data_IF_667352434640
#
_entry.id   IF_667352434640
#
_cell.length_a   1.000
_cell.length_b   1.000
_cell.length_c   1.000
_cell.angle_alpha   90.00
_cell.angle_beta   90.00
_cell.angle_gamma   90.00
#
_symmetry.space_group_name_H-M   'P 1'
#
loop_
_entity.id
_entity.type
_entity.pdbx_description
1 polymer ?
#
# COMPACT_ATOMS: atom_id res chain seq x y z
N UNK A 1 -5.85 -7.65 -65.29
CA UNK A 1 -6.29 -8.03 -64.40
C UNK A 1 -5.77 -7.54 -63.30
N UNK A 2 -6.82 -6.77 -62.53
CA UNK A 2 -6.30 -5.48 -61.40
C UNK A 2 -6.30 -6.56 -60.11
N UNK A 3 -5.25 -6.77 -59.14
CA UNK A 3 -5.13 -7.30 -57.94
C UNK A 3 -5.82 -6.49 -56.80
N UNK A 4 -7.05 -6.59 -56.14
CA UNK A 4 -6.89 -6.10 -55.15
C UNK A 4 -6.10 -5.77 -53.94
N UNK A 5 -5.81 -4.55 -53.59
CA UNK A 5 -4.60 -4.20 -52.90
C UNK A 5 -5.22 -4.75 -51.23
N UNK A 6 -4.82 -6.30 -50.47
CA UNK A 6 -5.48 -6.11 -49.37
C UNK A 6 -4.95 -4.64 -48.86
N UNK A 7 -5.75 -3.31 -48.32
CA UNK A 7 -5.59 -2.77 -47.39
C UNK A 7 -5.80 -3.71 -46.26
N UNK A 8 -4.46 -3.92 -45.25
CA UNK A 8 -5.31 -4.02 -43.93
C UNK A 8 -5.19 -2.67 -43.20
N UNK A 9 -5.85 -2.93 -41.27
CA UNK A 9 -6.42 -2.02 -41.16
C UNK A 9 -4.77 -1.54 -40.29
N UNK A 10 -3.60 -1.52 -40.69
CA UNK A 10 -2.57 -1.12 -40.04
C UNK A 10 -1.70 -0.11 -40.59
N UNK A 11 -2.63 0.60 -41.42
CA UNK A 11 -2.44 2.36 -41.97
C UNK A 11 -2.14 3.31 -40.40
N UNK A 12 -2.72 3.20 -39.79
CA UNK A 12 -3.16 3.81 -38.64
C UNK A 12 -1.65 4.07 -37.69
N UNK A 13 -1.32 2.98 -37.41
CA UNK A 13 -0.23 2.91 -36.50
C UNK A 13 1.58 2.93 -37.79
N UNK A 14 2.17 3.79 -37.79
CA UNK A 14 3.43 3.78 -38.31
C UNK A 14 4.13 4.14 -36.50
N UNK A 15 3.70 3.55 -35.72
CA UNK A 15 4.42 2.98 -34.44
C UNK A 15 5.23 1.99 -35.03
N UNK A 16 6.86 3.18 -34.04
CA UNK A 16 8.22 2.61 -34.35
C UNK A 16 7.72 1.29 -33.27
N UNK A 17 8.38 -0.09 -34.09
CA UNK A 17 8.10 -1.30 -33.36
C UNK A 17 8.42 -1.71 -31.78
N UNK A 18 9.39 -0.14 -31.58
CA UNK A 18 9.95 -0.29 -29.81
C UNK A 18 8.56 0.54 -29.34
N UNK A 19 8.08 1.38 -29.63
CA UNK A 19 6.76 1.83 -29.57
C UNK A 19 5.70 0.73 -28.93
N UNK A 20 5.40 0.28 -29.85
CA UNK A 20 4.19 -1.39 -29.86
C UNK A 20 5.10 -1.84 -28.79
N UNK A 21 5.91 -2.46 -28.95
CA UNK A 21 6.75 -3.29 -27.82
C UNK A 21 6.09 -2.28 -25.98
N UNK A 22 6.87 -1.41 -26.20
CA UNK A 22 6.63 -0.79 -24.99
C UNK A 22 5.25 -0.50 -24.27
N UNK A 23 4.64 -0.71 -25.77
CA UNK A 23 2.51 -0.58 -24.99
C UNK A 23 2.29 -1.93 -24.66
N UNK A 24 2.68 -2.47 -24.97
CA UNK A 24 2.87 -4.25 -25.07
C UNK A 24 2.98 -4.70 -23.77
N UNK A 25 4.38 -4.24 -22.95
CA UNK A 25 4.68 -4.15 -22.39
C UNK A 25 4.23 -3.04 -20.71
N UNK A 26 3.59 -2.33 -21.27
CA UNK A 26 2.63 -1.45 -19.96
C UNK A 26 1.44 -2.55 -20.41
N UNK A 27 0.56 -2.63 -21.05
CA UNK A 27 -0.30 -3.96 -20.82
C UNK A 27 -0.20 -5.06 -20.18
N UNK A 28 1.04 -5.62 -20.27
CA UNK A 28 0.85 -6.78 -19.41
C UNK A 28 1.36 -6.29 -18.35
N UNK A 29 1.98 -5.57 -17.76
CA UNK A 29 2.52 -5.09 -16.35
C UNK A 29 1.01 -4.68 -16.26
N UNK A 30 0.18 -3.79 -16.56
CA UNK A 30 -1.19 -3.86 -15.80
C UNK A 30 -1.99 -4.79 -15.51
N UNK A 31 -2.09 -5.74 -16.42
CA UNK A 31 -2.43 -7.07 -16.57
C UNK A 31 -2.19 -7.98 -14.55
N UNK A 32 -0.43 -8.18 -14.94
CA UNK A 32 -0.30 -8.49 -13.73
C UNK A 32 -0.54 -7.82 -12.12
N UNK A 33 -0.39 -6.32 -12.69
CA UNK A 33 -0.43 -5.63 -11.24
C UNK A 33 -2.04 -5.99 -10.59
N UNK A 34 -2.55 -5.75 -11.91
CA UNK A 34 -4.21 -6.07 -11.54
C UNK A 34 -4.84 -8.00 -10.76
N UNK A 35 -3.69 -8.69 -11.56
CA UNK A 35 -3.99 -10.07 -10.91
C UNK A 35 -3.14 -9.98 -9.53
N UNK A 36 -2.12 -9.60 -9.02
CA UNK A 36 -1.69 -9.34 -7.96
C UNK A 36 -2.58 -8.63 -7.07
N UNK A 37 -3.17 -7.06 -7.68
CA UNK A 37 -4.23 -6.55 -6.44
C UNK A 37 -5.24 -7.55 -6.46
N UNK A 38 -6.02 -8.34 -7.36
CA UNK A 38 -7.05 -9.53 -7.18
C UNK A 38 -6.58 -10.42 -6.16
N UNK A 39 -5.47 -11.15 -5.98
CA UNK A 39 -5.02 -12.06 -4.87
C UNK A 39 -5.21 -11.26 -3.62
N UNK A 40 -4.49 -10.43 -3.42
CA UNK A 40 -4.15 -9.39 -1.88
C UNK A 40 -5.31 -9.18 -1.66
N UNK A 41 -6.12 -8.76 -2.40
CA UNK A 41 -8.04 -8.40 -1.79
C UNK A 41 -8.50 -9.61 -1.18
N UNK A 42 -8.17 -10.57 -1.94
CA UNK A 42 -8.78 -12.03 -1.79
C UNK A 42 -7.83 -12.76 -0.20
N UNK A 43 -6.67 -12.82 -0.08
CA UNK A 43 -5.78 -13.07 0.59
C UNK A 43 -6.11 -12.45 2.18
N UNK A 44 -5.66 -10.93 2.08
CA UNK A 44 -5.87 -9.76 3.02
C UNK A 44 -7.04 -9.69 3.41
N UNK A 45 -8.06 -9.40 2.49
CA UNK A 45 -9.85 -8.63 2.75
C UNK A 45 -10.41 -9.59 4.27
N UNK A 46 -10.30 -10.56 4.09
CA UNK A 46 -10.96 -11.34 5.18
C UNK A 46 -9.97 -11.32 6.79
N UNK A 47 -8.74 -10.64 6.59
CA UNK A 47 -8.16 -10.42 7.73
C UNK A 47 -7.92 -9.61 8.24
N UNK A 48 -8.32 -8.05 7.35
CA UNK A 48 -8.22 -6.38 7.68
C UNK A 48 -9.81 -6.52 7.99
N UNK A 49 -11.17 -7.54 7.85
CA UNK A 49 -12.54 -6.96 8.41
C UNK A 49 -12.15 -7.66 9.90
N UNK A 50 -11.66 -9.06 9.84
CA UNK A 50 -11.27 -9.58 11.30
C UNK A 50 -10.64 -8.73 12.40
N UNK A 51 -9.71 -8.05 11.85
CA UNK A 51 -8.82 -7.27 12.76
C UNK A 51 -9.44 -6.07 13.27
N UNK A 52 -10.25 -5.80 12.11
CA UNK A 52 -11.27 -4.55 12.69
C UNK A 52 -12.18 -4.56 13.76
N UNK A 53 -13.33 -5.91 13.48
CA UNK A 53 -13.61 -6.50 14.10
C UNK A 53 -13.20 -6.07 15.91
N UNK A 54 -12.39 -7.48 16.10
CA UNK A 54 -11.35 -7.75 17.54
C UNK A 54 -10.61 -5.99 18.01
N UNK A 55 -10.52 -5.12 16.65
CA UNK A 55 -10.60 -3.86 17.82
C UNK A 55 -11.49 -3.28 18.28
N UNK A 56 -12.60 -2.98 17.65
CA UNK A 56 -13.39 -2.36 17.95
C UNK A 56 -13.98 -3.38 19.18
N UNK A 57 -14.14 -4.73 18.97
CA UNK A 57 -14.93 -5.39 20.18
C UNK A 57 -13.49 -5.15 21.74
N UNK A 58 -12.81 -5.23 21.75
CA UNK A 58 -11.75 -4.83 22.56
C UNK A 58 -11.60 -3.20 23.17
N UNK A 59 -12.18 -1.94 21.95
CA UNK A 59 -12.17 -0.62 22.45
C UNK A 59 -13.51 -0.67 23.28
N UNK A 60 -14.76 -1.37 22.79
CA UNK A 60 -16.21 -1.40 23.11
C UNK A 60 -16.10 -2.48 24.87
N UNK A 61 -15.56 -3.23 24.51
CA UNK A 61 -15.28 -3.71 26.41
C UNK A 61 -14.54 -3.01 27.17
N UNK A 62 -13.42 -2.39 26.89
CA UNK A 62 -12.84 -1.33 27.65
C UNK A 62 -13.55 -0.13 27.75
N UNK A 63 -14.65 0.09 27.21
CA UNK A 63 -15.58 1.35 27.95
C UNK A 63 -16.91 0.59 28.57
N UNK A 64 -17.18 -0.21 28.42
CA UNK A 64 -18.39 -0.94 29.25
C UNK A 64 -17.66 -1.03 30.81
N UNK A 65 -16.31 -1.51 30.85
CA UNK A 65 -15.70 -1.88 31.92
C UNK A 65 -15.09 -0.38 32.44
N UNK A 66 -15.47 0.62 32.36
CA UNK A 66 -14.81 2.05 32.22
C UNK A 66 -15.84 3.58 32.10
N UNK A 67 -17.19 2.89 32.58
CA UNK A 67 -18.23 4.05 31.93
C UNK A 67 -17.77 5.24 32.46
N UNK A 68 -17.07 5.47 33.50
CA UNK A 68 -16.63 7.10 33.39
C UNK A 68 -15.58 7.59 32.51
N UNK A 69 -14.88 7.25 31.46
CA UNK A 69 -13.80 7.29 30.46
C UNK A 69 -15.05 8.22 29.30
N UNK A 70 -14.64 9.53 29.16
CA UNK A 70 -15.11 9.93 28.15
C UNK A 70 -14.56 9.26 26.56
N UNK A 71 -15.59 8.63 25.73
CA UNK A 71 -14.97 8.27 24.46
C UNK A 71 -14.49 9.22 23.55
N UNK A 72 -14.99 10.10 23.58
CA UNK A 72 -14.20 11.43 22.60
C UNK A 72 -12.99 11.62 23.25
N UNK A 73 -12.57 11.27 24.29
CA UNK A 73 -11.27 11.95 25.11
C UNK A 73 -9.62 11.16 24.59
N UNK A 74 -10.71 9.67 24.79
CA UNK A 74 -10.37 8.40 25.11
C UNK A 74 -9.66 8.23 23.67
N UNK A 75 -10.70 8.30 22.35
CA UNK A 75 -10.06 8.73 20.93
C UNK A 75 -9.09 9.44 20.27
N UNK A 76 -9.31 10.82 20.99
CA UNK A 76 -8.19 11.72 21.03
C UNK A 76 -6.69 11.39 20.99
N UNK A 77 -6.74 10.60 22.61
CA UNK A 77 -5.31 10.19 23.03
C UNK A 77 -4.65 9.15 22.23
N UNK A 78 -6.06 8.15 21.98
CA UNK A 78 -5.46 7.05 20.59
C UNK A 78 -4.83 7.42 20.01
N UNK A 79 -5.40 8.43 19.27
CA UNK A 79 -4.93 9.32 18.00
C UNK A 79 -4.09 10.03 18.15
N UNK A 80 -3.21 10.58 19.35
CA UNK A 80 -2.38 11.20 19.31
C UNK A 80 -0.83 9.90 20.19
N UNK A 81 -1.47 9.52 20.80
CA UNK A 81 -0.84 8.15 21.15
C UNK A 81 0.15 7.18 19.80
N UNK A 82 -1.03 6.76 18.59
CA UNK A 82 -0.65 6.22 17.41
C UNK A 82 0.36 7.32 16.41
N UNK A 83 -0.25 8.67 16.21
CA UNK A 83 1.15 9.78 15.96
C UNK A 83 2.28 9.72 16.68
N UNK A 84 2.05 9.49 17.94
CA UNK A 84 3.59 9.36 18.62
C UNK A 84 4.57 8.38 18.26
N UNK A 85 3.34 7.02 18.25
CA UNK A 85 4.46 5.65 18.15
C UNK A 85 4.87 5.63 16.14
N UNK A 86 4.17 6.22 15.78
CA UNK A 86 4.73 5.71 13.99
C UNK A 86 5.83 7.42 14.20
N UNK A 87 6.29 8.12 14.72
CA UNK A 87 7.19 8.98 15.15
C UNK A 87 8.19 8.30 15.74
N UNK A 88 8.37 7.10 16.46
CA UNK A 88 9.40 6.50 17.20
C UNK A 88 9.57 7.17 18.68
N UNK A 89 8.45 7.84 18.91
CA UNK A 89 8.33 8.63 20.32
C UNK A 89 8.41 7.82 21.88
N UNK A 90 7.09 6.34 20.66
CA UNK A 90 6.34 5.86 22.17
C UNK A 90 7.54 4.18 22.17
N UNK A 91 7.54 4.41 23.68
CA UNK A 91 8.40 3.06 24.31
C UNK A 91 9.73 3.76 24.91
N UNK A 92 10.55 2.62 25.32
CA UNK A 92 11.95 2.76 25.83
C UNK A 92 12.59 2.15 25.00
N UNK A 93 12.67 3.01 24.02
CA UNK A 93 13.74 2.85 22.72
C UNK A 93 14.73 3.31 22.43
N UNK A 94 16.06 2.62 21.74
CA UNK A 94 17.18 3.37 21.62
C UNK A 94 17.05 4.56 20.35
N UNK A 95 17.41 5.79 21.06
CA UNK A 95 17.23 7.16 19.63
C UNK A 95 17.26 6.68 18.15
N UNK A 96 16.47 6.68 17.52
CA UNK A 96 16.05 5.59 15.85
C UNK A 96 17.47 6.62 15.22
N UNK A 97 17.81 8.26 15.64
CA UNK A 97 18.29 9.11 14.71
C UNK A 97 19.99 9.11 15.41
N UNK A 98 20.65 8.06 16.11
CA UNK A 98 21.41 8.20 16.75
C UNK A 98 22.55 7.72 15.13
N UNK A 99 24.10 7.72 15.40
CA UNK A 99 24.79 7.70 14.41
C UNK A 99 24.62 6.01 14.02
N UNK A 100 24.50 4.73 14.84
CA UNK A 100 24.44 3.16 13.57
C UNK A 100 23.07 3.57 13.37
N UNK A 101 21.70 4.27 14.08
CA UNK A 101 20.32 3.72 12.63
C UNK A 101 20.74 4.96 12.09
N UNK A 102 21.09 5.98 12.09
CA UNK A 102 21.31 7.00 10.81
C UNK A 102 22.10 6.28 9.39
N UNK A 103 23.58 5.81 10.41
CA UNK A 103 23.86 4.86 9.27
C UNK A 103 23.39 3.90 8.64
N UNK A 104 22.43 3.10 9.25
CA UNK A 104 21.57 2.10 8.39
C UNK A 104 20.33 2.35 7.83
N UNK A 105 19.95 3.53 7.78
CA UNK A 105 18.83 4.27 7.26
C UNK A 105 19.47 5.04 5.85
N UNK A 106 20.70 5.27 6.11
CA UNK A 106 21.56 5.79 4.69
C UNK A 106 21.58 4.56 3.44
N UNK A 107 22.04 2.82 4.74
CA UNK A 107 22.32 1.87 4.00
C UNK A 107 20.57 1.76 3.04
N UNK A 108 19.30 2.02 3.72
CA UNK A 108 18.19 1.61 2.82
C UNK A 108 18.50 2.49 1.76
N UNK A 109 18.34 4.01 1.75
CA UNK A 109 17.88 4.45 0.26
C UNK A 109 18.98 4.17 0.07
N UNK A 110 19.99 4.12 0.33
CA UNK A 110 21.66 3.82 -1.21
C UNK A 110 20.62 2.13 -1.88
N UNK A 111 20.26 1.16 -1.09
CA UNK A 111 20.00 0.12 -1.26
C UNK A 111 18.87 -0.02 -1.95
N UNK A 112 18.09 0.93 -2.39
CA UNK A 112 16.36 1.09 -2.83
C UNK A 112 15.45 -0.18 -2.11
N UNK A 113 15.90 -0.44 -0.88
CA UNK A 113 14.75 -1.18 0.24
C UNK A 113 13.72 -0.47 1.11
#
# INVERSE_FOLDING_TARGET
>A
MSRPGRRGCCLVLHLKEDNARFILLAIVMCVYMAAGAGIFMLLEGSNEETEKDDYSQMLKEFMDRNPSVNETELRELLRKHALADAAGIVGDKRPRWDFPGSFYFVGTVVSTI
#
